data_IF_684937319124
#
_entry.id   IF_684937319124
#
_cell.length_a   1.000
_cell.length_b   1.000
_cell.length_c   1.000
_cell.angle_alpha   90.00
_cell.angle_beta   90.00
_cell.angle_gamma   90.00
#
_symmetry.space_group_name_H-M   'P 1'
#
loop_
_entity.id
_entity.type
_entity.pdbx_description
1 polymer ?
#
# COMPACT_ATOMS: atom_id res chain seq x y z
N UNK A 1 -26.92 11.08 6.16
CA UNK A 1 -26.79 12.39 5.05
C UNK A 1 -25.33 12.74 4.66
N UNK A 2 -24.89 12.67 3.69
CA UNK A 2 -23.60 13.23 3.61
C UNK A 2 -23.24 14.32 3.85
N UNK A 3 -22.19 14.51 4.71
CA UNK A 3 -22.15 15.73 5.10
C UNK A 3 -20.63 16.14 4.37
N UNK A 4 -20.98 17.85 4.49
CA UNK A 4 -19.69 18.71 3.54
C UNK A 4 -18.32 18.23 4.09
N UNK A 5 -17.55 18.10 3.14
CA UNK A 5 -16.35 17.77 4.08
C UNK A 5 -15.71 19.39 4.04
N UNK A 6 -16.13 20.22 3.53
CA UNK A 6 -15.83 21.69 4.29
C UNK A 6 -16.91 22.67 3.81
N UNK A 7 -17.39 23.46 4.93
CA UNK A 7 -18.69 24.22 4.99
C UNK A 7 -18.68 25.17 3.46
N UNK A 8 -17.48 25.72 2.90
CA UNK A 8 -17.47 26.10 1.29
C UNK A 8 -17.25 24.77 0.24
N UNK A 9 -17.43 23.81 0.17
CA UNK A 9 -17.85 22.57 -0.97
C UNK A 9 -18.74 22.86 -1.60
N UNK A 10 -18.70 22.96 -2.91
CA UNK A 10 -20.29 23.00 -3.72
C UNK A 10 -20.05 21.43 -3.75
N UNK A 11 -21.76 21.79 -4.24
CA UNK A 11 -22.27 20.12 -4.33
C UNK A 11 -22.30 20.40 -5.75
N UNK A 12 -21.92 18.93 -6.63
CA UNK A 12 -21.30 18.68 -7.69
C UNK A 12 -22.06 17.13 -7.95
N UNK A 13 -22.52 17.33 -9.49
CA UNK A 13 -23.24 15.70 -9.70
C UNK A 13 -22.01 15.42 -10.42
N UNK A 14 -22.25 13.93 -10.42
CA UNK A 14 -20.81 13.58 -11.34
C UNK A 14 -21.37 13.30 -12.81
N UNK A 15 -19.63 13.39 -13.03
CA UNK A 15 -20.16 14.02 -14.46
C UNK A 15 -20.63 12.70 -15.64
N UNK A 16 -20.92 11.27 -14.94
CA UNK A 16 -21.67 10.76 -16.05
C UNK A 16 -23.02 10.85 -15.96
N UNK A 17 -23.54 11.92 -14.78
CA UNK A 17 -24.61 12.19 -14.72
C UNK A 17 -25.19 13.75 -15.04
N UNK A 18 -24.44 14.78 -15.65
CA UNK A 18 -24.35 15.36 -15.92
C UNK A 18 -24.92 15.78 -17.45
N UNK A 19 -25.27 15.51 -18.03
CA UNK A 19 -25.80 15.15 -19.50
C UNK A 19 -26.22 17.22 -20.38
N UNK A 20 -25.83 18.22 -19.21
CA UNK A 20 -26.59 19.73 -19.60
C UNK A 20 -25.49 20.40 -19.78
N UNK A 21 -24.07 20.06 -19.35
CA UNK A 21 -22.95 21.24 -19.03
C UNK A 21 -22.38 20.27 -20.42
N UNK A 22 -21.41 21.01 -20.98
CA UNK A 22 -20.35 20.64 -21.59
C UNK A 22 -18.56 20.37 -21.03
N UNK A 23 -18.48 19.76 -21.10
CA UNK A 23 -17.33 19.15 -20.58
C UNK A 23 -16.27 20.33 -20.75
N UNK A 24 -15.75 20.68 -19.99
CA UNK A 24 -14.63 21.98 -19.44
C UNK A 24 -13.55 21.12 -20.15
N UNK A 25 -12.77 22.13 -21.16
CA UNK A 25 -11.49 21.92 -21.74
C UNK A 25 -10.68 22.46 -21.03
N UNK A 26 -9.32 21.35 -21.20
CA UNK A 26 -8.38 21.82 -19.51
C UNK A 26 -7.67 22.70 -20.29
N UNK A 27 -7.34 23.97 -20.13
CA UNK A 27 -5.95 24.99 -20.62
C UNK A 27 -5.14 25.25 -19.49
N UNK A 28 -5.52 24.63 -18.22
CA UNK A 28 -4.46 25.59 -16.98
C UNK A 28 -3.53 24.48 -16.84
N UNK A 29 -3.34 23.47 -17.84
CA UNK A 29 -2.20 22.73 -18.24
C UNK A 29 -1.43 22.96 -19.11
N UNK A 30 0.10 23.80 -19.28
CA UNK A 30 0.47 24.08 -20.36
C UNK A 30 1.27 22.62 -21.23
N UNK A 31 1.79 22.35 -19.89
CA UNK A 31 2.60 21.10 -20.54
C UNK A 31 2.56 19.81 -19.67
N UNK A 32 3.06 18.87 -19.70
CA UNK A 32 3.42 17.39 -18.74
C UNK A 32 4.72 16.54 -19.16
N UNK A 33 5.06 16.80 -18.05
CA UNK A 33 6.60 16.71 -18.69
C UNK A 33 7.29 14.96 -17.27
N UNK A 34 7.99 14.50 -18.06
CA UNK A 34 8.61 13.01 -17.34
C UNK A 34 10.02 13.27 -17.43
N UNK A 35 11.12 13.46 -15.99
CA UNK A 35 11.82 13.95 -15.71
C UNK A 35 12.28 12.74 -14.84
N UNK A 36 14.15 12.12 -15.25
CA UNK A 36 14.39 11.16 -14.62
C UNK A 36 14.96 11.92 -13.64
N UNK A 37 15.01 11.11 -12.49
CA UNK A 37 16.22 12.03 -11.42
C UNK A 37 16.98 11.00 -11.00
N UNK A 38 18.58 11.34 -10.86
CA UNK A 38 19.20 10.53 -10.40
C UNK A 38 19.32 10.50 -9.41
N UNK A 39 20.31 9.40 -8.11
CA UNK A 39 20.18 9.41 -6.97
C UNK A 39 21.53 10.79 -6.93
N UNK A 40 21.15 11.36 -5.46
CA UNK A 40 21.93 12.15 -5.33
C UNK A 40 23.28 12.30 -4.49
N UNK A 41 22.88 11.05 -3.38
CA UNK A 41 24.28 10.33 -2.66
C UNK A 41 24.93 9.70 -4.10
N UNK A 42 26.08 9.33 -3.57
CA UNK A 42 27.02 8.21 -4.67
C UNK A 42 26.35 6.90 -4.31
N UNK A 43 26.06 6.16 -5.26
CA UNK A 43 25.52 4.87 -5.30
C UNK A 43 26.59 4.01 -4.45
N UNK A 44 25.02 3.22 -3.40
CA UNK A 44 25.45 2.42 -2.18
C UNK A 44 24.30 0.80 -2.58
N UNK A 45 25.08 -0.39 -2.25
CA UNK A 45 24.16 -1.27 -2.59
C UNK A 45 23.47 -1.58 -1.30
N UNK A 46 23.79 -1.08 -0.68
CA UNK A 46 22.96 -1.23 1.27
C UNK A 46 21.82 0.41 1.55
N UNK A 47 21.78 0.64 0.12
CA UNK A 47 21.32 2.06 0.66
C UNK A 47 21.98 3.21 1.55
N UNK A 48 22.06 4.48 2.15
CA UNK A 48 20.82 4.64 1.44
C UNK A 48 20.60 5.20 0.14
N UNK A 49 19.57 5.45 -0.55
CA UNK A 49 19.32 6.16 -1.71
C UNK A 49 18.51 7.15 -1.55
N UNK A 50 19.11 8.35 -2.02
CA UNK A 50 18.41 9.86 -2.01
C UNK A 50 18.19 10.92 -2.95
N UNK A 51 16.92 10.85 -3.44
CA UNK A 51 15.91 11.14 -4.31
C UNK A 51 15.82 12.72 -3.90
N UNK A 52 15.99 13.76 -4.64
CA UNK A 52 15.75 15.03 -4.77
C UNK A 52 14.76 15.14 -5.58
N UNK A 53 13.49 14.80 -5.34
CA UNK A 53 11.94 15.20 -6.44
C UNK A 53 11.56 16.47 -7.12
N UNK A 54 12.43 17.33 -6.62
CA UNK A 54 11.63 18.33 -7.43
C UNK A 54 13.34 19.42 -7.94
N UNK A 55 12.71 19.50 -9.19
CA UNK A 55 13.68 20.09 -9.86
C UNK A 55 14.03 21.72 -10.37
N UNK A 56 12.39 21.80 -10.41
CA UNK A 56 11.85 22.96 -10.47
C UNK A 56 11.04 24.12 -9.71
N UNK A 57 11.43 25.23 -9.36
CA UNK A 57 10.58 25.67 -8.46
C UNK A 57 9.37 25.90 -8.98
N UNK A 58 9.21 26.29 -10.46
CA UNK A 58 8.04 26.60 -10.81
C UNK A 58 6.65 25.70 -11.17
N UNK A 59 7.41 24.48 -11.45
CA UNK A 59 6.66 23.31 -11.92
C UNK A 59 6.07 22.35 -11.06
N UNK A 60 5.22 22.43 -10.86
CA UNK A 60 3.75 21.31 -10.10
C UNK A 60 4.16 19.85 -9.79
N UNK A 61 4.31 19.13 -8.86
CA UNK A 61 5.27 18.18 -8.84
C UNK A 61 4.20 16.52 -8.89
N UNK A 62 3.65 15.98 -9.73
CA UNK A 62 2.40 14.79 -9.62
C UNK A 62 3.39 13.41 -8.50
N UNK A 63 2.75 13.65 -7.55
CA UNK A 63 2.93 12.84 -6.13
C UNK A 63 2.70 11.33 -6.98
N UNK A 64 1.65 11.15 -7.30
CA UNK A 64 0.95 10.26 -7.39
C UNK A 64 1.58 9.44 -9.13
N UNK A 65 2.12 10.23 -9.41
CA UNK A 65 2.67 9.96 -11.14
C UNK A 65 4.15 10.06 -10.62
N UNK A 66 4.88 9.49 -10.12
CA UNK A 66 5.90 9.30 -9.11
C UNK A 66 6.47 7.42 -9.31
N UNK A 67 7.81 7.04 -10.41
CA UNK A 67 8.45 5.93 -10.01
C UNK A 67 9.30 5.44 -9.31
N UNK A 68 9.86 4.88 -9.34
CA UNK A 68 11.06 4.51 -8.72
C UNK A 68 11.31 2.90 -9.60
N UNK A 69 12.42 2.80 -10.35
CA UNK A 69 13.29 2.29 -11.46
C UNK A 69 14.32 1.80 -10.90
N UNK A 70 14.30 0.75 -10.76
CA UNK A 70 15.72 -0.43 -10.58
C UNK A 70 15.83 -1.15 -11.56
N UNK A 71 17.55 -1.18 -11.60
CA UNK A 71 17.98 -2.29 -12.40
C UNK A 71 18.70 -3.17 -11.66
N UNK A 72 18.49 -4.49 -11.63
CA UNK A 72 19.14 -5.62 -10.98
C UNK A 72 20.06 -7.08 -11.44
N UNK A 73 20.85 -7.12 -10.62
CA UNK A 73 20.85 -8.67 -10.84
C UNK A 73 21.38 -9.87 -10.50
N UNK A 74 20.84 -10.79 -10.24
CA UNK A 74 20.87 -11.95 -8.92
C UNK A 74 22.64 -12.25 -9.70
N UNK A 75 23.27 -12.95 -8.67
CA UNK A 75 25.01 -13.41 -8.78
C UNK A 75 25.13 -14.33 -7.81
N UNK A 76 25.88 -15.26 -7.47
CA UNK A 76 26.23 -15.92 -6.69
C UNK A 76 27.13 -14.78 -5.25
N UNK A 77 27.52 -15.47 -4.33
CA UNK A 77 27.82 -14.88 -3.61
C UNK A 77 29.61 -14.48 -3.39
N UNK A 78 30.17 -15.03 -5.02
CA UNK A 78 31.53 -14.08 -4.95
C UNK A 78 31.28 -13.63 -6.15
N UNK A 79 29.83 -13.34 -6.76
CA UNK A 79 29.43 -12.10 -8.02
C UNK A 79 29.36 -12.93 -9.29
N UNK A 80 29.72 -14.71 -9.64
CA UNK A 80 29.52 -15.15 -10.57
C UNK A 80 28.26 -15.19 -11.04
N UNK A 81 27.70 -15.19 -12.53
CA UNK A 81 26.39 -15.74 -13.36
C UNK A 81 25.79 -17.25 -12.99
N UNK A 82 25.07 -17.53 -12.14
CA UNK A 82 24.31 -18.84 -12.04
C UNK A 82 23.29 -19.15 -12.96
N UNK A 83 23.52 -20.10 -13.72
CA UNK A 83 22.60 -20.72 -14.73
C UNK A 83 21.68 -21.90 -14.05
N UNK A 84 20.71 -21.95 -14.91
CA UNK A 84 19.53 -22.94 -14.32
C UNK A 84 19.63 -23.84 -15.22
N UNK A 85 20.09 -25.08 -14.86
CA UNK A 85 19.79 -26.40 -15.82
C UNK A 85 18.75 -27.12 -15.93
N UNK A 86 17.58 -26.64 -16.42
CA UNK A 86 16.11 -27.16 -16.62
C UNK A 86 16.33 -28.60 -17.47
N UNK A 87 16.94 -28.81 -17.56
CA UNK A 87 17.36 -30.47 -18.27
C UNK A 87 17.43 -31.66 -17.10
N UNK A 88 17.88 -31.10 -16.29
CA UNK A 88 18.02 -32.09 -14.36
C UNK A 88 16.44 -32.47 -13.71
N UNK A 89 16.17 -33.51 -13.11
CA UNK A 89 15.51 -34.18 -12.50
C UNK A 89 14.85 -33.20 -11.73
N UNK A 90 15.57 -32.47 -10.79
CA UNK A 90 15.58 -31.63 -9.59
C UNK A 90 16.25 -30.10 -10.04
N UNK A 91 15.67 -29.59 -11.01
CA UNK A 91 16.86 -27.94 -11.39
C UNK A 91 16.81 -27.14 -10.03
N UNK A 92 18.02 -26.68 -9.83
CA UNK A 92 18.31 -25.12 -9.50
C UNK A 92 17.24 -24.18 -10.07
N UNK A 93 16.15 -23.94 -9.03
CA UNK A 93 15.42 -22.35 -9.88
C UNK A 93 15.49 -21.24 -8.43
N UNK A 94 15.70 -20.28 -9.16
CA UNK A 94 15.69 -19.17 -8.57
C UNK A 94 14.93 -17.77 -9.37
N UNK A 95 14.24 -17.09 -8.26
CA UNK A 95 13.82 -16.27 -8.92
C UNK A 95 13.74 -14.73 -7.98
N UNK A 96 13.49 -13.66 -8.17
CA UNK A 96 13.32 -12.36 -7.31
C UNK A 96 11.58 -13.07 -6.76
N UNK A 97 12.14 -12.19 -5.51
CA UNK A 97 10.65 -11.93 -5.29
C UNK A 97 9.57 -11.57 -5.31
N UNK A 98 8.39 -12.24 -5.30
CA UNK A 98 6.60 -11.58 -6.05
C UNK A 98 6.74 -9.74 -5.34
N UNK A 99 6.45 -9.54 -6.29
CA UNK A 99 6.42 -7.67 -6.32
C UNK A 99 7.90 -7.38 -6.28
N UNK A 100 9.18 -7.37 -6.98
CA UNK A 100 10.33 -7.40 -6.24
C UNK A 100 10.43 -5.70 -6.60
N UNK A 101 9.90 -4.91 -7.54
CA UNK A 101 9.98 -3.20 -7.04
C UNK A 101 10.25 -2.93 -6.09
N UNK A 102 8.61 -3.47 -5.11
CA UNK A 102 8.33 -2.89 -4.17
C UNK A 102 9.38 -3.31 -2.82
N UNK A 103 9.02 -5.07 -3.16
CA UNK A 103 10.26 -5.70 -2.35
C UNK A 103 11.34 -5.38 -2.25
N UNK A 104 12.29 -4.58 -3.09
CA UNK A 104 13.49 -3.85 -3.06
C UNK A 104 13.69 -3.01 -2.04
N UNK A 105 12.16 -2.10 -1.51
CA UNK A 105 12.23 -1.38 -0.93
C UNK A 105 11.71 -1.76 1.03
N UNK A 106 12.82 -1.17 2.23
CA UNK A 106 12.68 -1.62 3.56
C UNK A 106 11.53 -1.07 4.15
N UNK A 107 11.93 0.39 3.59
CA UNK A 107 11.05 1.86 4.25
C UNK A 107 11.32 3.01 3.32
N UNK A 108 11.02 4.01 3.69
CA UNK A 108 10.94 4.99 2.60
C UNK A 108 11.03 6.33 4.10
N UNK A 109 11.69 7.82 3.91
CA UNK A 109 11.39 8.58 4.45
C UNK A 109 11.66 9.86 3.89
N UNK A 110 10.72 10.47 3.36
CA UNK A 110 9.80 11.77 3.01
C UNK A 110 10.47 13.27 4.34
N UNK A 111 10.82 13.54 3.30
CA UNK A 111 11.14 15.28 3.83
C UNK A 111 10.59 16.06 2.93
N UNK A 112 9.78 17.25 3.06
CA UNK A 112 9.69 18.34 2.59
C UNK A 112 9.95 19.51 2.96
N UNK A 113 10.80 20.60 2.44
CA UNK A 113 11.73 21.54 3.20
C UNK A 113 12.19 20.85 4.28
N UNK A 114 12.93 20.35 4.30
CA UNK A 114 13.89 19.64 5.69
C UNK A 114 13.09 19.31 6.39
N UNK A 115 11.72 19.12 6.55
CA UNK A 115 10.81 18.90 7.56
C UNK A 115 10.57 17.23 7.50
N UNK A 116 10.47 16.13 8.10
CA UNK A 116 10.01 14.69 7.90
C UNK A 116 8.16 14.74 8.17
N UNK A 117 8.37 14.60 6.40
CA UNK A 117 6.20 14.40 6.11
C UNK A 117 6.01 13.36 6.45
N UNK A 118 6.57 11.86 6.30
CA UNK A 118 6.34 10.72 6.07
C UNK A 118 7.80 10.00 6.50
N UNK A 119 7.63 9.01 7.29
CA UNK A 119 8.56 7.63 7.52
C UNK A 119 7.37 6.71 7.88
N UNK A 120 7.75 5.18 7.33
CA UNK A 120 7.55 4.05 7.65
C UNK A 120 8.50 2.88 8.40
N UNK A 121 7.77 2.19 9.02
CA UNK A 121 8.18 1.24 9.52
C UNK A 121 8.76 0.01 8.39
N UNK A 122 9.66 -0.52 9.06
CA UNK A 122 10.02 -2.18 8.12
C UNK A 122 9.22 -3.02 7.37
N UNK A 123 8.01 -2.81 6.97
CA UNK A 123 6.37 -3.05 6.46
C UNK A 123 6.49 -2.70 5.44
N UNK A 124 7.22 -1.89 4.32
CA UNK A 124 6.69 -1.66 3.36
C UNK A 124 6.57 -2.64 2.21
N UNK A 125 7.28 -3.88 2.46
CA UNK A 125 6.78 -4.84 0.96
C UNK A 125 6.29 -5.39 1.12
N UNK A 126 5.82 -5.73 2.59
CA UNK A 126 4.27 -6.85 3.04
C UNK A 126 3.25 -5.92 2.42
N UNK A 127 3.09 -4.31 2.85
CA UNK A 127 2.17 -4.00 2.55
C UNK A 127 1.62 -3.95 1.07
N UNK A 128 2.63 -3.26 0.33
CA UNK A 128 2.45 -3.07 -1.11
C UNK A 128 2.12 -4.44 -1.72
N UNK A 129 2.76 -5.24 -1.42
CA UNK A 129 2.20 -6.86 -1.65
C UNK A 129 0.81 -7.06 -1.72
N UNK A 130 0.55 -6.83 -0.17
CA UNK A 130 -1.10 -7.03 -0.14
C UNK A 130 -1.92 -6.17 -0.53
N UNK A 131 -1.83 -4.61 -0.92
CA UNK A 131 -2.17 -3.90 -1.87
C UNK A 131 -2.37 -4.02 -3.47
N UNK A 132 -1.23 -4.85 -3.83
CA UNK A 132 -1.25 -5.55 -5.22
C UNK A 132 -2.39 -6.60 -5.29
N UNK A 133 -2.28 -7.07 -4.21
CA UNK A 133 -2.99 -8.59 -4.25
C UNK A 133 -4.55 -8.38 -4.15
N UNK A 134 -4.96 -7.57 -3.53
CA UNK A 134 -5.95 -6.90 -2.78
C UNK A 134 -7.09 -6.44 -3.36
N UNK A 135 -6.22 -5.38 -3.85
CA UNK A 135 -7.45 -4.05 -5.11
C UNK A 135 -7.32 -4.29 -5.55
N UNK A 136 -6.23 -4.55 -6.86
CA UNK A 136 -6.42 -4.60 -8.26
C UNK A 136 -7.31 -6.06 -8.99
N UNK A 137 -7.99 -5.78 -9.76
CA UNK A 137 -8.41 -6.60 -10.50
C UNK A 137 -7.36 -7.56 -11.28
N UNK A 138 -7.62 -8.61 -11.79
CA UNK A 138 -6.75 -9.70 -12.83
C UNK A 138 -6.39 -8.91 -13.86
N UNK A 139 -6.85 -8.21 -14.27
CA UNK A 139 -6.31 -7.49 -15.85
C UNK A 139 -4.95 -6.20 -15.36
N UNK A 140 -5.33 -5.88 -13.98
CA UNK A 140 -4.30 -5.04 -14.14
C UNK A 140 -3.35 -5.64 -13.50
N UNK A 141 -3.40 -7.11 -12.84
CA UNK A 141 -2.31 -7.57 -12.32
C UNK A 141 -1.14 -8.36 -13.18
N UNK A 142 -2.05 -8.66 -14.49
CA UNK A 142 -1.32 -9.04 -15.76
C UNK A 142 -0.65 -8.46 -16.46
N UNK A 143 -1.61 -6.89 -16.38
CA UNK A 143 -0.74 -5.81 -17.38
C UNK A 143 0.36 -5.11 -16.43
N UNK A 144 -0.12 -3.62 -15.67
CA UNK A 144 0.57 -3.04 -14.78
C UNK A 144 1.63 -3.47 -14.04
N UNK A 145 1.05 -4.33 -12.95
CA UNK A 145 1.72 -4.95 -12.30
C UNK A 145 2.70 -5.83 -12.36
N UNK A 146 2.61 -6.43 -13.57
CA UNK A 146 3.90 -7.14 -14.19
C UNK A 146 5.45 -6.23 -14.26
N UNK A 147 5.22 -5.35 -15.05
CA UNK A 147 5.95 -3.92 -14.42
C UNK A 147 6.72 -3.77 -13.03
N UNK A 148 6.42 -4.26 -12.10
CA UNK A 148 6.81 -4.12 -10.22
C UNK A 148 7.46 -5.21 -10.64
N UNK A 149 7.19 -5.89 -11.18
CA UNK A 149 7.54 -7.55 -10.99
C UNK A 149 6.32 -8.41 -10.25
N UNK A 150 4.98 -8.27 -10.46
CA UNK A 150 4.07 -9.23 -9.67
C UNK A 150 3.36 -10.08 -10.81
N UNK A 151 3.74 -11.44 -10.17
CA UNK A 151 2.97 -12.45 -10.87
C UNK A 151 1.89 -13.17 -9.38
N UNK A 152 1.08 -13.82 -10.36
CA UNK A 152 -0.34 -14.36 -9.22
C UNK A 152 0.52 -16.01 -9.46
N UNK A 153 0.61 -15.93 -7.96
CA UNK A 153 0.67 -17.72 -6.85
C UNK A 153 -0.22 -18.25 -7.25
N UNK A 154 -0.30 -19.44 -7.25
CA UNK A 154 -1.24 -20.17 -7.06
C UNK A 154 -1.62 -20.70 -5.27
N UNK A 155 -0.32 -20.89 -5.05
CA UNK A 155 0.29 -21.40 -3.95
C UNK A 155 1.13 -20.47 -3.05
N UNK A 156 1.57 -20.66 -1.86
CA UNK A 156 2.72 -19.98 -1.08
C UNK A 156 3.97 -21.35 -0.91
N UNK A 157 5.34 -21.17 -1.79
CA UNK A 157 5.98 -22.33 -1.63
C UNK A 157 6.02 -23.15 -2.79
N UNK A 158 5.14 -22.90 -3.62
CA UNK A 158 4.77 -24.06 -4.75
C UNK A 158 5.89 -23.63 -5.79
N UNK A 159 6.59 -24.95 -6.32
CA UNK A 159 7.77 -24.37 -7.25
C UNK A 159 6.93 -24.58 -8.59
N UNK A 160 5.95 -25.46 -9.05
CA UNK A 160 5.29 -25.46 -10.45
C UNK A 160 4.54 -24.00 -10.50
N UNK A 161 4.32 -23.22 -9.54
CA UNK A 161 3.63 -21.97 -9.47
C UNK A 161 3.75 -21.38 -10.64
N UNK A 162 2.69 -21.22 -11.54
CA UNK A 162 2.74 -20.21 -13.22
C UNK A 162 3.12 -18.40 -12.46
N UNK A 163 3.29 -18.46 -11.88
CA UNK A 163 3.82 -16.85 -11.53
C UNK A 163 5.11 -17.53 -11.15
N UNK A 164 5.47 -18.09 -10.21
CA UNK A 164 7.31 -18.25 -10.06
C UNK A 164 8.14 -18.99 -11.33
N UNK A 165 7.50 -19.51 -12.16
CA UNK A 165 8.31 -19.69 -13.14
C UNK A 165 7.95 -19.08 -14.06
N UNK A 166 7.24 -18.09 -14.35
CA UNK A 166 7.31 -16.48 -15.15
C UNK A 166 8.61 -15.88 -14.57
N UNK A 167 8.76 -15.75 -13.14
CA UNK A 167 9.56 -14.95 -12.39
C UNK A 167 10.72 -15.62 -12.75
N UNK A 168 11.07 -17.07 -12.76
CA UNK A 168 12.74 -17.76 -13.12
C UNK A 168 12.64 -16.99 -14.53
N UNK A 169 11.66 -16.98 -15.55
CA UNK A 169 11.73 -17.36 -17.32
C UNK A 169 12.10 -15.94 -17.38
N UNK A 170 11.85 -14.47 -16.16
CA UNK A 170 12.64 -13.55 -16.72
C UNK A 170 14.24 -12.92 -16.06
N UNK A 171 14.26 -13.87 -15.41
CA UNK A 171 15.77 -13.40 -15.25
C UNK A 171 16.87 -14.90 -15.99
N UNK A 172 16.23 -16.03 -16.21
CA UNK A 172 16.86 -16.90 -16.85
C UNK A 172 17.57 -16.33 -18.12
N UNK A 173 18.87 -16.43 -18.14
CA UNK A 173 19.88 -16.39 -19.35
C UNK A 173 19.45 -14.92 -20.15
N UNK A 174 18.99 -14.16 -18.78
CA UNK A 174 18.64 -12.49 -19.33
C UNK A 174 19.86 -11.77 -18.25
N UNK A 175 19.79 -10.24 -18.96
CA UNK A 175 21.23 -9.56 -18.59
C UNK A 175 20.67 -8.97 -17.50
N UNK A 176 20.58 -7.86 -17.31
CA UNK A 176 20.26 -6.86 -15.92
C UNK A 176 19.22 -6.30 -16.53
N UNK A 177 18.52 -6.78 -15.53
CA UNK A 177 16.55 -6.47 -15.94
C UNK A 177 16.26 -5.44 -14.83
N UNK A 178 15.38 -4.60 -15.29
CA UNK A 178 14.28 -2.94 -15.00
C UNK A 178 13.82 -3.53 -14.38
N UNK A 179 12.68 -3.09 -13.46
CA UNK A 179 11.78 -2.73 -12.78
C UNK A 179 11.28 -1.53 -12.38
N UNK A 180 9.72 -1.55 -12.37
CA UNK A 180 9.25 -0.02 -12.15
C UNK A 180 8.59 -0.08 -11.30
N UNK A 181 7.84 0.69 -10.24
CA UNK A 181 7.06 0.43 -9.27
C UNK A 181 6.79 1.93 -8.80
N UNK A 182 5.31 2.08 -8.56
CA UNK A 182 5.02 3.43 -8.05
C UNK A 182 4.92 3.59 -6.73
N UNK A 183 5.49 4.78 -5.93
CA UNK A 183 5.33 4.78 -4.01
C UNK A 183 4.31 5.36 -3.55
N UNK A 184 4.05 3.26 -2.81
CA UNK A 184 2.90 3.02 -2.01
C UNK A 184 2.88 3.84 -1.09
N UNK A 185 2.96 5.02 -0.88
CA UNK A 185 3.01 6.07 0.59
C UNK A 185 2.07 6.96 0.69
N UNK A 186 1.25 7.35 1.60
CA UNK A 186 -0.42 7.82 1.94
C UNK A 186 -0.51 9.13 1.31
N UNK A 187 0.81 10.15 1.44
CA UNK A 187 0.97 10.74 0.57
C UNK A 187 1.20 11.12 -1.04
N UNK A 188 2.04 9.73 -1.40
CA UNK A 188 1.83 9.89 -2.82
C UNK A 188 0.79 8.62 -3.56
N UNK A 189 0.36 8.35 -2.99
CA UNK A 189 -1.41 7.90 -3.42
C UNK A 189 -2.56 8.49 -3.88
N UNK A 190 -2.31 10.46 -2.73
CA UNK A 190 -3.59 10.84 -3.54
C UNK A 190 -3.12 11.78 -4.77
N UNK A 191 -4.34 12.05 -5.50
CA UNK A 191 -4.04 12.76 -6.61
C UNK A 191 -3.80 13.75 -7.22
N UNK A 192 -4.08 14.78 -6.10
CA UNK A 192 -3.60 16.16 -6.14
C UNK A 192 -1.63 16.50 -6.49
N UNK A 193 -1.87 17.13 -7.09
CA UNK A 193 -0.10 17.65 -7.54
C UNK A 193 0.60 18.36 -6.38
N UNK A 194 1.74 18.05 -6.12
CA UNK A 194 2.21 18.99 -4.80
C UNK A 194 2.36 20.48 -5.62
N UNK A 195 2.62 21.15 -4.58
CA UNK A 195 2.59 23.07 -4.69
C UNK A 195 3.89 22.96 -5.29
N UNK A 196 4.45 24.35 -6.31
CA UNK A 196 5.51 24.43 -6.41
C UNK A 196 6.32 25.36 -5.17
N UNK A 197 7.77 25.37 -5.79
CA UNK A 197 8.82 25.92 -4.55
C UNK A 197 8.73 24.86 -3.88
N UNK A 198 8.41 23.56 -3.15
CA UNK A 198 8.52 22.80 -2.66
C UNK A 198 9.61 21.93 -2.84
N UNK A 199 10.72 21.74 -1.58
CA UNK A 199 11.66 20.68 -1.78
C UNK A 199 11.64 19.51 -1.36
N UNK A 200 11.15 18.47 -2.16
CA UNK A 200 11.47 17.12 -1.74
C UNK A 200 11.95 16.03 -2.03
N UNK A 201 12.93 15.87 -0.69
CA UNK A 201 13.80 14.71 -0.75
C UNK A 201 12.92 13.26 -0.16
N UNK A 202 13.23 12.24 -0.69
CA UNK A 202 12.82 11.12 -0.95
C UNK A 202 14.23 9.87 -0.41
N UNK A 203 14.33 9.52 0.68
CA UNK A 203 15.39 8.77 1.24
C UNK A 203 14.75 7.60 1.13
N UNK A 204 14.95 6.41 0.46
CA UNK A 204 15.31 4.74 0.25
C UNK A 204 15.73 3.85 0.92
N UNK A 205 15.62 3.60 1.80
CA UNK A 205 16.25 2.10 2.46
C UNK A 205 15.54 0.56 1.47
N UNK A 206 17.15 0.30 1.01
CA UNK A 206 16.66 -1.15 0.75
C UNK A 206 16.56 -2.28 1.62
N UNK A 207 16.22 -3.32 1.31
CA UNK A 207 15.84 -4.76 1.67
C UNK A 207 17.51 -5.62 1.88
N UNK A 208 17.28 -6.65 2.81
CA UNK A 208 18.55 -7.32 2.42
C UNK A 208 18.43 -8.65 1.26
N UNK A 209 19.32 -8.71 0.42
CA UNK A 209 19.25 -9.50 -0.92
C UNK A 209 18.50 -11.07 -0.22
N UNK A 210 19.12 -11.88 1.00
CA UNK A 210 17.84 -12.84 1.37
C UNK A 210 16.68 -12.66 1.59
N UNK A 211 16.03 -12.06 1.79
CA UNK A 211 14.58 -11.09 2.08
C UNK A 211 14.20 -11.34 -0.08
N UNK A 212 15.15 -10.61 -0.78
CA UNK A 212 14.30 -10.37 -2.53
C UNK A 212 14.54 -11.57 -3.40
N UNK A 213 15.97 -12.69 -2.95
CA UNK A 213 15.42 -13.62 -3.99
C UNK A 213 14.96 -14.84 -3.03
N UNK A 214 13.41 -15.66 -3.89
CA UNK A 214 13.16 -16.68 -3.63
C UNK A 214 13.80 -17.88 -4.69
N UNK A 215 14.24 -18.73 -3.93
CA UNK A 215 14.82 -20.38 -4.31
C UNK A 215 14.67 -21.81 -3.98
N UNK A 216 15.00 -22.77 -4.79
CA UNK A 216 14.72 -23.81 -4.99
C UNK A 216 15.81 -24.93 -5.02
N UNK A 217 15.69 -26.43 -4.51
CA UNK A 217 16.70 -26.91 -4.54
C UNK A 217 17.98 -26.54 -4.54
N UNK A 218 18.40 -25.55 -3.94
CA UNK A 218 19.56 -24.71 -3.55
C UNK A 218 20.71 -25.59 -3.07
N UNK A 219 21.82 -25.60 -3.45
CA UNK A 219 23.21 -26.73 -2.78
C UNK A 219 23.32 -25.61 -1.79
N UNK A 220 23.37 -26.21 -0.68
CA UNK A 220 23.99 -25.23 0.97
C UNK A 220 25.16 -24.54 0.85
N UNK A 221 25.84 -24.43 -0.33
CA UNK A 221 27.21 -23.72 -0.64
C UNK A 221 26.92 -22.50 -1.56
N UNK A 222 25.62 -22.46 -2.05
CA UNK A 222 25.61 -21.45 -3.04
C UNK A 222 24.63 -20.00 -2.13
N UNK A 223 25.07 -19.45 -1.94
CA UNK A 223 24.46 -18.00 -1.37
C UNK A 223 24.12 -17.37 -2.49
N UNK A 224 22.83 -16.57 -2.46
CA UNK A 224 22.83 -15.79 -3.74
C UNK A 224 22.56 -14.18 -3.32
N UNK A 225 23.13 -13.66 -4.30
CA UNK A 225 23.37 -12.07 -3.96
C UNK A 225 22.24 -11.33 -4.90
N UNK A 226 21.53 -10.44 -4.15
CA UNK A 226 20.55 -9.23 -4.83
C UNK A 226 21.85 -8.34 -5.34
N UNK A 227 21.77 -8.26 -6.55
CA UNK A 227 22.60 -6.65 -6.83
C UNK A 227 21.83 -5.82 -7.70
N UNK A 228 21.67 -4.48 -6.93
CA UNK A 228 21.11 -3.34 -7.78
C UNK A 228 22.34 -2.81 -8.32
N UNK A 229 22.35 -2.70 -9.83
CA UNK A 229 23.16 -1.88 -10.57
C UNK A 229 22.91 -0.39 -10.91
N UNK A 230 21.56 0.06 -10.79
CA UNK A 230 21.13 1.20 -11.39
C UNK A 230 20.34 1.45 -10.08
N UNK A 231 19.96 3.02 -9.83
CA UNK A 231 17.96 3.30 -9.10
C UNK A 231 18.46 4.96 -9.89
N UNK A 232 16.53 5.09 -10.33
CA UNK A 232 16.61 6.75 -10.08
C UNK A 232 15.08 6.39 -10.14
N UNK A 233 14.31 7.87 -9.95
CA UNK A 233 13.09 8.19 -9.52
C UNK A 233 12.91 8.57 -11.13
N UNK A 234 11.56 8.14 -11.62
CA UNK A 234 11.03 8.84 -12.71
C UNK A 234 10.10 9.67 -12.46
N UNK A 235 10.26 11.30 -12.60
CA UNK A 235 8.97 12.15 -11.46
C UNK A 235 8.33 12.80 -12.95
N UNK A 236 6.54 12.92 -12.83
CA UNK A 236 6.14 13.54 -13.86
C UNK A 236 5.51 15.17 -13.24
N UNK A 237 6.38 16.24 -13.53
CA UNK A 237 5.58 17.38 -13.64
C UNK A 237 4.49 18.44 -14.19
N UNK A 238 3.90 19.19 -14.24
CA UNK A 238 2.86 19.85 -14.63
C UNK A 238 3.48 21.68 -14.79
N UNK A 239 3.62 21.99 -16.14
CA UNK A 239 3.81 23.42 -16.01
C UNK A 239 2.53 24.10 -16.32
N UNK A 240 1.73 24.79 -15.23
CA UNK A 240 0.51 25.39 -15.28
C UNK A 240 0.46 26.85 -15.88
N UNK A 241 -0.69 27.40 -16.75
CA UNK A 241 -0.87 28.65 -17.46
C UNK A 241 -0.96 29.71 -16.34
N UNK A 242 0.13 30.73 -16.42
CA UNK A 242 0.58 31.96 -15.36
C UNK A 242 -0.59 32.49 -14.82
N UNK A 243 -1.96 32.60 -15.61
CA UNK A 243 -3.22 32.98 -14.59
C UNK A 243 -3.19 32.19 -13.63
N UNK A 244 -3.44 30.82 -13.93
CA UNK A 244 -3.89 29.43 -12.93
C UNK A 244 -2.87 29.52 -11.55
N UNK A 245 -1.69 29.65 -11.98
CA UNK A 245 -0.35 29.49 -10.96
C UNK A 245 -0.52 30.83 -10.37
N UNK A 246 -0.80 31.79 -10.61
CA UNK A 246 -1.65 33.33 -9.69
C UNK A 246 -2.54 33.07 -9.02
N UNK A 247 -3.52 32.37 -9.83
CA UNK A 247 -4.66 31.89 -8.53
C UNK A 247 -4.67 31.37 -7.57
N UNK A 248 -3.77 30.03 -8.12
CA UNK A 248 -3.23 29.17 -6.82
C UNK A 248 -1.84 30.11 -5.59
N UNK A 249 -1.43 30.33 -6.12
CA UNK A 249 -0.39 31.39 -5.28
C UNK A 249 -1.43 32.28 -4.32
N UNK A 250 -2.23 33.39 -4.69
CA UNK A 250 -3.30 34.10 -4.47
C UNK A 250 -4.35 33.42 -3.41
N UNK A 251 -4.60 32.00 -3.75
CA UNK A 251 -5.52 30.99 -2.64
C UNK A 251 -4.45 30.81 -1.29
N UNK A 252 -3.31 30.54 -1.55
CA UNK A 252 -2.69 29.87 -0.64
C UNK A 252 -2.27 30.89 0.78
N UNK A 253 -2.15 32.25 -0.10
CA UNK A 253 -1.76 33.48 0.65
C UNK A 253 -3.16 33.78 1.74
N UNK A 254 -4.47 33.95 0.76
CA UNK A 254 -5.52 34.01 1.47
C UNK A 254 -6.07 33.05 2.27
N UNK A 255 -6.20 31.43 2.44
CA UNK A 255 -6.18 30.84 3.05
C UNK A 255 -5.48 30.31 3.79
N UNK A 256 -4.00 30.79 4.11
CA UNK A 256 -2.77 30.13 4.81
C UNK A 256 -2.87 29.02 4.76
N UNK A 257 -3.30 27.82 5.08
CA UNK A 257 -3.13 26.11 4.60
C UNK A 257 -3.70 25.65 3.84
N UNK A 258 -3.12 24.81 2.62
CA UNK A 258 -3.24 23.65 1.90
C UNK A 258 -3.34 22.73 2.55
N UNK A 259 -4.59 21.38 2.24
CA UNK A 259 -4.66 20.68 3.30
C UNK A 259 -5.00 19.90 1.71
N UNK A 260 -4.19 18.81 1.76
CA UNK A 260 -4.18 17.17 1.02
C UNK A 260 -4.96 16.14 1.69
N UNK A 261 -5.82 15.58 1.10
CA UNK A 261 -6.85 14.60 1.33
C UNK A 261 -5.46 13.18 1.33
N UNK A 262 -5.55 12.80 2.48
CA UNK A 262 -4.80 11.32 2.63
C UNK A 262 -5.54 10.23 3.33
N UNK A 263 -5.05 9.60 2.76
CA UNK A 263 -6.21 7.84 2.98
C UNK A 263 -4.83 7.30 3.90
N UNK A 264 -5.10 7.33 5.22
CA UNK A 264 -4.06 6.69 6.52
C UNK A 264 -4.66 4.86 6.15
N UNK A 265 -3.68 3.94 5.76
CA UNK A 265 -4.13 2.60 6.25
C UNK A 265 -4.19 2.61 7.43
N UNK A 266 -3.39 3.10 8.19
CA UNK A 266 -3.70 3.01 9.92
C UNK A 266 -5.09 3.47 10.88
N UNK A 267 -5.61 4.61 9.48
CA UNK A 267 -6.86 5.26 10.08
C UNK A 267 -7.83 4.27 9.60
N UNK A 268 -7.62 3.64 8.64
CA UNK A 268 -8.74 2.47 7.73
C UNK A 268 -8.99 1.71 8.74
N UNK A 269 -7.87 0.83 9.40
CA UNK A 269 -8.15 -0.21 10.52
C UNK A 269 -8.17 0.31 11.99
N UNK A 270 -7.92 1.70 11.94
CA UNK A 270 -8.66 2.03 13.21
C UNK A 270 -9.87 2.72 13.06
N UNK A 271 -10.71 3.17 11.92
CA UNK A 271 -11.97 3.10 11.85
C UNK A 271 -12.61 2.16 11.80
N UNK A 272 -12.62 0.99 10.87
CA UNK A 272 -13.07 -0.27 11.10
C UNK A 272 -13.08 -0.63 12.44
N UNK A 273 -12.15 -0.80 13.58
CA UNK A 273 -12.20 -0.91 15.36
C UNK A 273 -13.48 -0.13 15.67
N UNK A 274 -13.61 1.08 14.99
CA UNK A 274 -14.96 2.35 15.25
C UNK A 274 -15.69 1.52 15.09
N UNK A 275 -16.12 0.94 13.76
CA UNK A 275 -17.11 0.61 13.09
C UNK A 275 -17.38 -0.58 13.89
N UNK A 276 -16.92 -1.85 13.49
CA UNK A 276 -17.36 -3.01 14.12
C UNK A 276 -17.30 -2.91 15.55
N UNK A 277 -17.48 -1.89 16.71
CA UNK A 277 -17.24 -1.83 17.89
C UNK A 277 -19.11 -0.32 17.53
N UNK A 278 -19.47 -0.32 16.53
CA UNK A 278 -20.30 0.27 16.26
C UNK A 278 -20.65 1.74 16.91
N UNK A 279 -19.36 2.07 16.95
CA UNK A 279 -18.80 3.63 17.78
C UNK A 279 -18.97 5.09 16.26
N UNK A 280 -19.00 4.17 15.33
CA UNK A 280 -18.77 5.15 14.71
C UNK A 280 -20.18 5.72 13.92
N UNK A 281 -21.28 5.28 14.50
CA UNK A 281 -22.70 5.20 14.42
C UNK A 281 -23.47 6.06 14.97
N UNK A 282 -23.00 6.02 16.18
CA UNK A 282 -23.65 6.54 17.39
C UNK A 282 -22.73 7.42 18.03
N UNK A 283 -23.62 8.82 18.88
CA UNK A 283 -22.80 9.72 19.91
C UNK A 283 -22.43 9.67 21.05
N UNK A 284 -22.83 8.41 21.48
CA UNK A 284 -23.02 8.42 23.28
C UNK A 284 -21.86 7.17 23.29
N UNK A 285 -21.40 6.11 22.77
CA UNK A 285 -20.16 5.84 22.96
C UNK A 285 -18.87 5.22 22.41
N UNK A 286 -17.58 5.47 23.51
CA UNK A 286 -16.67 5.30 22.54
C UNK A 286 -15.96 4.34 23.71
N UNK A 287 -14.53 3.90 23.00
CA UNK A 287 -13.84 3.05 23.39
C UNK A 287 -12.87 3.45 24.08
N UNK A 288 -12.93 4.79 24.00
CA UNK A 288 -11.36 5.84 24.71
C UNK A 288 -9.97 5.41 23.92
N UNK A 289 -9.59 4.58 23.14
CA UNK A 289 -8.99 4.40 22.60
C UNK A 289 -8.68 5.43 21.54
N UNK A 290 -7.80 6.14 21.06
CA UNK A 290 -7.09 7.33 20.27
C UNK A 290 -6.51 6.79 19.35
N UNK A 291 -6.34 7.67 17.63
CA UNK A 291 -5.69 7.10 16.98
C UNK A 291 -4.73 6.96 16.98
N UNK A 292 -3.82 8.02 18.55
CA UNK A 292 -1.89 7.82 18.73
C UNK A 292 -1.78 6.34 19.50
N UNK A 293 -2.89 5.77 20.44
CA UNK A 293 -2.73 4.88 20.69
C UNK A 293 -3.13 3.51 20.54
N UNK A 294 -3.52 3.57 19.35
CA UNK A 294 -4.18 2.46 18.62
C UNK A 294 -2.59 2.22 17.86
N UNK A 295 -2.33 3.35 17.23
CA UNK A 295 -0.58 3.41 16.25
C UNK A 295 0.27 2.74 17.13
N UNK A 296 0.78 3.48 17.90
CA UNK A 296 2.18 3.81 18.76
C UNK A 296 2.26 3.38 20.20
N UNK A 297 0.78 3.21 20.74
CA UNK A 297 0.60 3.02 21.99
C UNK A 297 0.53 1.38 22.43
N UNK A 298 0.11 0.53 21.43
CA UNK A 298 -0.16 -1.00 21.61
C UNK A 298 -1.74 -0.85 21.85
N UNK A 299 -2.51 -0.19 21.64
CA UNK A 299 -4.24 -0.23 22.28
C UNK A 299 -4.80 -0.94 20.85
N UNK A 300 -4.13 -1.85 20.19
CA UNK A 300 -4.50 -2.54 18.54
C UNK A 300 -5.49 -3.64 18.67
N UNK A 301 -6.64 -3.42 18.75
CA UNK A 301 -7.86 -4.65 18.46
C UNK A 301 -8.62 -4.30 17.20
N UNK A 302 -8.38 -5.73 16.41
CA UNK A 302 -8.53 -5.81 15.26
C UNK A 302 -10.49 -6.46 15.55
N UNK A 303 -11.02 -5.49 14.79
CA UNK A 303 -12.30 -5.66 14.96
C UNK A 303 -12.86 -6.38 13.34
N UNK A 304 -13.88 -7.68 13.33
CA UNK A 304 -14.33 -8.10 12.41
C UNK A 304 -15.98 -8.39 12.28
N UNK A 305 -16.62 -7.63 11.82
CA UNK A 305 -17.98 -7.76 11.44
C UNK A 305 -17.84 -8.96 10.51
N UNK A 306 -19.07 -10.10 11.58
CA UNK A 306 -19.69 -11.24 10.43
C UNK A 306 -20.74 -11.32 9.99
N UNK A 307 -21.62 -10.26 10.32
CA UNK A 307 -22.58 -9.96 10.33
C UNK A 307 -23.09 -9.64 8.31
N UNK A 308 -23.56 -10.68 7.69
CA UNK A 308 -23.94 -10.08 5.79
C UNK A 308 -24.79 -9.00 6.12
N UNK A 309 -25.19 -8.27 6.62
CA UNK A 309 -26.04 -7.17 6.14
C UNK A 309 -24.99 -6.00 7.07
N UNK A 310 -24.20 -5.76 6.90
CA UNK A 310 -23.78 -4.63 7.20
C UNK A 310 -23.72 -3.49 6.99
N UNK A 311 -24.51 -3.23 6.23
CA UNK A 311 -25.07 -1.81 5.58
C UNK A 311 -26.23 -1.15 6.31
N UNK A 312 -27.09 -2.04 6.68
CA UNK A 312 -28.95 -1.56 7.20
C UNK A 312 -29.19 -2.39 8.93
N UNK A 313 -28.99 -1.28 9.66
CA UNK A 313 -29.27 -1.62 10.93
C UNK A 313 -31.09 -1.72 11.66
N UNK A 314 -31.43 -1.59 10.51
CA UNK A 314 -32.84 -1.55 10.56
C UNK A 314 -33.42 -3.06 10.18
N UNK A 315 -32.80 -3.35 9.34
CA UNK A 315 -33.27 -5.28 9.24
C UNK A 315 -32.72 -6.21 10.26
N UNK A 316 -33.98 -6.83 10.76
CA UNK A 316 -33.46 -7.94 11.74
C UNK A 316 -33.33 -9.04 10.55
N UNK A 317 -31.89 -10.13 11.24
CA UNK A 317 -31.40 -11.23 9.93
C UNK A 317 -31.96 -12.49 11.58
N UNK A 318 -32.67 -13.92 11.02
CA UNK A 318 -32.59 -14.99 11.79
C UNK A 318 -31.14 -15.22 12.50
N UNK A 319 -30.69 -15.74 13.35
CA UNK A 319 -29.65 -15.86 13.57
C UNK A 319 -29.75 -17.43 13.47
N UNK A 320 -28.58 -17.50 12.80
CA UNK A 320 -28.46 -19.07 12.38
C UNK A 320 -27.19 -19.59 13.20
N UNK A 321 -27.38 -20.73 13.69
CA UNK A 321 -26.28 -21.86 14.40
C UNK A 321 -25.00 -21.66 13.14
N UNK A 322 -23.88 -21.81 13.31
CA UNK A 322 -22.70 -21.18 12.37
C UNK A 322 -21.17 -21.87 13.43
N UNK A 323 -20.24 -22.50 13.04
CA UNK A 323 -19.03 -22.31 13.72
C UNK A 323 -18.40 -21.08 13.50
N UNK A 324 -17.70 -20.71 14.17
CA UNK A 324 -16.57 -19.30 14.06
C UNK A 324 -15.28 -19.95 14.40
N UNK A 325 -14.32 -19.81 13.12
CA UNK A 325 -13.11 -20.35 13.65
C UNK A 325 -11.69 -19.32 13.17
N UNK A 326 -11.29 -18.97 13.96
CA UNK A 326 -9.89 -18.20 14.26
C UNK A 326 -8.66 -19.04 13.78
N UNK A 327 -8.00 -18.38 12.93
CA UNK A 327 -6.64 -19.12 12.74
C UNK A 327 -5.86 -17.79 12.67
N UNK A 328 -4.41 -18.18 13.52
CA UNK A 328 -3.20 -16.98 13.60
C UNK A 328 -1.88 -17.59 13.39
N UNK A 329 -1.15 -17.27 12.44
CA UNK A 329 0.01 -17.31 12.26
C UNK A 329 0.89 -16.72 12.20
N UNK A 330 1.91 -16.91 13.10
CA UNK A 330 2.53 -16.18 13.49
C UNK A 330 4.43 -16.79 12.52
N UNK A 331 5.33 -15.53 12.32
CA UNK A 331 6.06 -15.70 11.07
C UNK A 331 7.36 -16.15 12.80
N UNK A 332 7.41 -15.85 13.50
CA UNK A 332 8.19 -16.29 14.37
C UNK A 332 7.65 -17.51 15.49
N UNK A 333 8.59 -18.07 16.35
CA UNK A 333 7.83 -19.33 17.59
C UNK A 333 7.82 -18.26 18.54
N UNK A 334 6.37 -18.84 18.72
CA UNK A 334 5.62 -17.80 19.79
C UNK A 334 6.83 -17.67 21.23
N UNK A 335 6.89 -16.21 21.90
CA UNK A 335 8.02 -16.66 23.33
C UNK A 335 7.45 -17.52 24.19
N UNK A 336 8.61 -18.16 24.93
CA UNK A 336 8.53 -19.16 26.18
C UNK A 336 7.13 -19.27 26.68
N UNK A 337 6.86 -17.90 27.15
CA UNK A 337 5.56 -17.91 28.12
C UNK A 337 4.21 -17.80 27.13
N UNK A 338 4.65 -17.92 26.14
CA UNK A 338 3.03 -18.25 25.22
C UNK A 338 2.32 -16.86 24.72
N UNK A 339 1.44 -16.94 24.16
CA UNK A 339 1.22 -15.72 24.11
C UNK A 339 -0.59 -15.46 24.54
N UNK A 340 -1.24 -14.74 24.93
CA UNK A 340 -2.94 -14.45 25.56
C UNK A 340 -3.41 -14.06 24.80
N UNK A 341 -4.25 -14.53 23.88
CA UNK A 341 -5.38 -13.98 22.60
C UNK A 341 -6.71 -14.29 23.60
N UNK A 342 -7.02 -12.42 23.67
CA UNK A 342 -8.78 -12.18 24.45
C UNK A 342 -9.50 -12.12 23.10
N UNK A 343 -10.41 -13.17 23.09
CA UNK A 343 -11.29 -12.97 21.88
C UNK A 343 -12.86 -12.47 22.78
N UNK A 344 -13.08 -11.34 22.23
CA UNK A 344 -14.25 -10.25 22.64
C UNK A 344 -15.26 -11.18 21.36
N UNK A 345 -16.20 -11.35 21.77
CA UNK A 345 -17.72 -11.44 20.50
C UNK A 345 -18.95 -10.81 21.40
N UNK A 346 -19.80 -10.02 20.41
CA UNK A 346 -20.99 -9.47 20.94
C UNK A 346 -22.00 -10.42 19.68
N UNK A 347 -23.21 -11.09 20.16
CA UNK A 347 -23.73 -11.98 19.32
C UNK A 347 -25.13 -11.19 19.29
N UNK A 348 -26.30 -11.09 18.81
CA UNK A 348 -27.51 -10.64 18.60
C UNK A 348 -28.20 -11.65 19.79
N UNK A 349 -29.22 -11.00 20.55
CA UNK A 349 -30.08 -12.56 21.15
C UNK A 349 -31.64 -11.76 20.82
N UNK A 350 -32.21 -12.87 20.99
CA UNK A 350 -33.83 -12.60 20.91
C UNK A 350 -34.60 -13.03 22.51
N UNK A 351 -34.87 -11.82 22.56
CA UNK A 351 -36.14 -11.84 23.79
C UNK A 351 -37.31 -11.92 23.23
N UNK A 352 -38.08 -13.35 24.17
CA UNK A 352 -39.24 -13.09 23.33
C UNK A 352 -40.21 -12.95 24.67
N UNK A 353 -41.50 -12.82 24.83
CA UNK A 353 -42.76 -13.09 25.67
C UNK A 353 -43.72 -14.12 25.14
N UNK A 354 -43.99 -15.06 26.07
CA UNK A 354 -44.96 -15.83 26.00
C UNK A 354 -46.55 -15.18 26.16
N UNK A 355 -47.19 -15.42 25.75
CA UNK A 355 -48.61 -15.45 25.66
C UNK A 355 -49.10 -15.33 27.44
N UNK A 356 -48.39 -15.38 27.99
CA UNK A 356 -48.66 -15.39 29.48
C UNK A 356 -47.60 -14.25 30.33
N UNK A 357 -46.83 -13.71 29.66
CA UNK A 357 -45.48 -12.99 29.60
C UNK A 357 -44.53 -13.42 30.69
N UNK A 358 -44.11 -14.95 30.18
CA UNK A 358 -43.06 -15.44 30.62
C UNK A 358 -41.82 -15.25 29.81
N UNK A 359 -40.56 -14.52 30.10
CA UNK A 359 -39.21 -14.27 29.65
C UNK A 359 -38.51 -15.43 28.69
N UNK A 360 -38.55 -16.01 27.45
CA UNK A 360 -37.95 -16.74 26.90
C UNK A 360 -36.46 -16.10 25.99
N UNK A 361 -35.40 -16.59 26.14
CA UNK A 361 -34.08 -16.22 26.12
C UNK A 361 -33.63 -17.28 25.63
N UNK A 362 -33.98 -17.23 24.35
CA UNK A 362 -33.14 -18.42 23.12
C UNK A 362 -31.62 -18.10 23.46
N UNK A 363 -30.72 -18.64 24.45
CA UNK A 363 -29.32 -18.47 24.15
C UNK A 363 -28.60 -19.37 23.09
N UNK A 364 -28.57 -18.16 21.73
CA UNK A 364 -27.56 -19.23 20.77
C UNK A 364 -26.50 -19.15 21.47
N UNK A 365 -25.76 -20.53 21.82
CA UNK A 365 -24.35 -20.59 21.84
C UNK A 365 -23.79 -21.49 20.43
#
# INVERSE_FOLDING_TARGET
>A
MISRMDPKSHDVIVDDLDFTTMPGTQTGVINSRWTPIPLKNTFQAQGPFEFVLTNNSRSYLNLKRTYLVFTFQITDGKGAVITMDTSLTNPLLYAPINNIAHSIVKNFSLHINSQLAFHNSSNYAYKSYFEQALMYGQEIKDSTLTAAGFYHDTAIDDIQSPGFLKRCDSIHNQGDIQVAANISIDLMNQPRVLLNGCNVKLTVYPNNSKFLVESFNRPTTTEFQFKIKDVYALVNEFDLADGLSNALEAAVLEHKVIQYPLISSQVRTYIQLQETLGHTRNSFSCNSISTQMFKDGGYTIFGFELSPIAQDNSLFELVRQTNVSIRLNFRDATPEGGLYCVVYAEFDQIFSLDPLRNPQIDAIV
#
